data_IF_994887020059
#
_entry.id   IF_994887020059
#
_cell.length_a   1.000
_cell.length_b   1.000
_cell.length_c   1.000
_cell.angle_alpha   90.00
_cell.angle_beta   90.00
_cell.angle_gamma   90.00
#
_symmetry.space_group_name_H-M   'P 1'
#
loop_
_entity.id
_entity.type
_entity.pdbx_description
1 polymer ?
#
# COMPACT_ATOMS: atom_id res chain seq x y z
N UNK A 1 7.55 14.34 14.24
CA UNK A 1 7.19 13.74 13.16
C UNK A 1 7.71 13.41 12.25
N UNK A 2 7.01 12.05 11.47
CA UNK A 2 7.76 10.99 10.60
C UNK A 2 8.16 11.64 9.80
N UNK A 3 9.17 10.86 9.59
CA UNK A 3 9.71 11.31 7.93
C UNK A 3 9.92 10.24 7.07
N UNK A 4 8.98 9.92 5.86
CA UNK A 4 8.97 8.64 5.05
C UNK A 4 10.04 8.52 3.87
N UNK A 5 10.84 8.16 4.33
CA UNK A 5 11.91 8.07 3.19
C UNK A 5 11.96 7.01 2.07
N UNK A 6 12.86 7.05 0.85
CA UNK A 6 13.01 5.70 -0.04
C UNK A 6 13.80 4.69 0.55
N UNK A 7 12.98 3.61 0.73
CA UNK A 7 13.73 2.74 1.47
C UNK A 7 15.27 2.32 0.54
N UNK A 8 15.49 2.76 -0.49
CA UNK A 8 16.71 2.82 -0.97
C UNK A 8 18.25 3.63 0.14
N UNK A 9 17.39 4.56 0.33
CA UNK A 9 17.76 5.65 1.36
C UNK A 9 18.04 5.14 3.11
N UNK A 10 17.69 4.21 2.94
CA UNK A 10 17.27 3.81 4.41
C UNK A 10 18.93 2.84 4.73
N UNK A 11 19.74 3.73 5.89
CA UNK A 11 20.93 2.97 6.83
C UNK A 11 20.40 1.42 6.92
N UNK A 12 21.43 0.76 7.25
CA UNK A 12 21.07 -0.76 7.63
C UNK A 12 20.76 -0.65 9.10
N UNK A 13 20.52 0.37 9.99
CA UNK A 13 19.91 0.64 11.37
C UNK A 13 18.56 0.34 11.20
N UNK A 14 18.16 1.28 10.08
CA UNK A 14 16.65 1.84 10.41
C UNK A 14 16.26 0.51 9.64
N UNK A 15 16.52 0.02 8.73
CA UNK A 15 15.99 -1.08 8.13
C UNK A 15 15.96 -2.08 9.26
N UNK A 16 17.10 -2.57 9.64
CA UNK A 16 17.16 -3.69 10.58
C UNK A 16 15.80 -2.77 12.24
N UNK A 17 15.49 -2.23 12.44
CA UNK A 17 14.65 -1.42 13.40
C UNK A 17 13.37 -1.70 12.90
N UNK A 18 13.15 -1.65 11.27
CA UNK A 18 12.02 -1.57 10.99
C UNK A 18 11.62 -3.13 11.19
N UNK A 19 12.42 -3.52 10.33
CA UNK A 19 12.09 -5.40 10.47
C UNK A 19 11.95 -5.75 11.89
N UNK A 20 12.92 -5.50 12.89
CA UNK A 20 12.31 -5.87 14.09
C UNK A 20 11.40 -5.32 14.31
N UNK A 21 10.32 -4.11 14.49
CA UNK A 21 9.45 -3.87 14.50
C UNK A 21 8.34 -4.42 14.27
N UNK A 22 8.53 -4.75 12.67
CA UNK A 22 7.37 -5.92 12.38
C UNK A 22 7.48 -7.64 12.84
N UNK A 23 8.52 -7.64 12.81
CA UNK A 23 8.21 -9.22 13.66
C UNK A 23 8.07 -9.13 14.81
N UNK A 24 8.10 -8.06 15.87
CA UNK A 24 6.81 -7.92 17.30
C UNK A 24 5.99 -7.64 17.07
N UNK A 25 5.52 -6.82 16.01
CA UNK A 25 3.91 -6.76 16.16
C UNK A 25 3.05 -7.77 15.31
N UNK A 26 4.32 -8.20 14.61
CA UNK A 26 3.58 -9.96 14.49
C UNK A 26 3.67 -10.84 15.71
N UNK A 27 4.67 -10.74 16.32
CA UNK A 27 4.63 -11.81 17.79
C UNK A 27 3.27 -11.53 18.69
N UNK A 28 2.98 -9.86 18.88
CA UNK A 28 1.92 -9.69 19.59
C UNK A 28 1.01 -9.90 19.25
N UNK A 29 0.34 -10.46 17.65
CA UNK A 29 -0.43 -10.99 16.78
C UNK A 29 -1.61 -9.68 16.59
N UNK A 30 -1.21 -8.33 16.56
CA UNK A 30 -1.48 -7.55 16.49
C UNK A 30 -1.76 -6.92 14.58
N UNK A 31 -0.97 -7.12 13.95
CA UNK A 31 -0.23 -7.67 12.71
C UNK A 31 -1.52 -8.35 11.90
N UNK A 32 -1.85 -9.11 12.29
CA UNK A 32 -2.50 -10.19 11.50
C UNK A 32 -3.85 -9.36 11.74
N UNK A 33 -4.50 -8.23 12.51
CA UNK A 33 -5.89 -7.88 12.62
C UNK A 33 -5.61 -6.93 11.13
N UNK A 34 -4.52 -6.33 10.58
CA UNK A 34 -4.80 -5.80 9.53
C UNK A 34 -4.75 -6.03 8.21
N UNK A 35 -4.34 -7.47 8.09
CA UNK A 35 -4.68 -8.14 7.20
C UNK A 35 -6.03 -8.69 6.74
N UNK A 36 -6.34 -8.80 8.38
CA UNK A 36 -8.04 -9.29 7.90
C UNK A 36 -8.87 -8.03 7.73
N UNK A 37 -8.84 -6.96 8.14
CA UNK A 37 -9.40 -5.28 8.20
C UNK A 37 -9.34 -5.30 6.23
N UNK A 38 -7.55 -5.43 5.72
CA UNK A 38 -7.83 -5.73 4.48
C UNK A 38 -8.48 -6.29 3.24
N UNK A 39 -8.31 -7.24 4.02
CA UNK A 39 -9.09 -8.46 2.91
C UNK A 39 -10.52 -8.49 2.95
N UNK A 40 -11.25 -7.82 4.38
CA UNK A 40 -12.62 -7.72 4.53
C UNK A 40 -13.10 -6.70 3.64
N UNK A 41 -12.31 -5.80 3.88
CA UNK A 41 -12.66 -4.47 2.62
C UNK A 41 -12.17 -4.93 1.12
N UNK A 42 -11.49 -5.46 0.33
CA UNK A 42 -11.30 -6.13 -0.93
C UNK A 42 -12.23 -6.98 -1.06
N UNK A 43 -12.77 -7.54 0.01
CA UNK A 43 -13.88 -8.97 -0.66
C UNK A 43 -15.45 -8.35 -0.84
N UNK A 44 -15.47 -7.42 -0.05
CA UNK A 44 -16.82 -6.42 -0.09
C UNK A 44 -17.21 -5.19 -0.99
N UNK A 45 -15.89 -4.43 -1.33
CA UNK A 45 -15.86 -3.62 -2.23
C UNK A 45 -15.60 -4.07 -3.77
N UNK A 46 -17.34 -3.94 -4.44
CA UNK A 46 -17.16 -4.35 -5.46
C UNK A 46 -17.37 -3.14 -6.32
N UNK A 47 -17.99 -3.43 -7.68
CA UNK A 47 -18.15 -1.99 -8.62
C UNK A 47 -20.13 -1.81 -8.10
N UNK A 48 -20.61 -2.43 -7.51
CA UNK A 48 -22.07 -2.05 -7.23
C UNK A 48 -22.18 -2.46 -5.40
N UNK A 49 -23.01 -1.71 -4.99
CA UNK A 49 -23.20 -1.68 -3.68
C UNK A 49 -22.23 -0.68 -2.53
N UNK A 50 -22.38 -0.82 -1.65
CA UNK A 50 -20.97 0.17 -0.34
C UNK A 50 -19.51 -0.02 -1.05
N UNK A 51 -18.84 0.56 -1.10
CA UNK A 51 -17.67 0.65 -1.73
C UNK A 51 -16.68 1.80 -0.41
N UNK A 52 -15.59 1.17 0.52
CA UNK A 52 -15.13 2.31 1.09
C UNK A 52 -12.99 2.11 0.44
N UNK A 53 -12.45 1.04 0.53
CA UNK A 53 -11.26 1.08 0.29
C UNK A 53 -10.61 0.37 -1.00
N UNK A 54 -11.52 0.17 -1.45
CA UNK A 54 -10.89 -0.23 -3.28
C UNK A 54 -12.34 0.44 -3.77
N UNK A 55 -11.58 0.23 -5.21
CA UNK A 55 -12.78 0.74 -6.11
C UNK A 55 -13.73 1.76 -6.22
N UNK A 56 -13.20 2.94 -5.16
CA UNK A 56 -14.12 4.14 -4.70
C UNK A 56 -13.09 5.65 -4.94
N UNK A 57 -13.57 6.30 -4.53
CA UNK A 57 -13.14 7.74 -4.58
C UNK A 57 -12.33 7.94 -2.90
N UNK A 58 -12.48 7.16 -2.20
CA UNK A 58 -12.22 6.58 -0.83
C UNK A 58 -10.88 5.71 -0.75
N UNK A 59 -10.43 5.57 -1.99
CA UNK A 59 -9.29 4.41 -1.78
C UNK A 59 -7.87 5.26 -0.92
N UNK A 60 -7.64 6.24 -1.79
CA UNK A 60 -6.67 6.94 -1.15
C UNK A 60 -6.56 7.78 0.27
N UNK A 61 -7.55 8.09 1.09
CA UNK A 61 -8.01 8.33 2.27
C UNK A 61 -7.38 7.46 3.22
N UNK A 62 -8.65 6.20 2.57
CA UNK A 62 -8.59 4.73 3.25
C UNK A 62 -7.12 4.69 3.99
N UNK A 63 -6.58 4.34 2.72
CA UNK A 63 -4.99 3.71 3.08
C UNK A 63 -4.34 4.15 3.94
N UNK A 64 -4.29 6.40 3.47
CA UNK A 64 -3.74 6.72 4.45
C UNK A 64 -3.97 6.77 5.79
N UNK A 65 -4.81 6.19 6.27
CA UNK A 65 -5.58 6.86 7.16
C UNK A 65 -4.73 4.94 7.89
N UNK A 66 -5.10 4.04 7.10
CA UNK A 66 -4.24 2.64 7.42
C UNK A 66 -3.57 2.61 7.91
N UNK A 67 -2.33 3.28 6.65
CA UNK A 67 -0.68 3.39 6.81
C UNK A 67 -0.28 4.34 8.10
N UNK A 68 -1.12 5.39 8.65
CA UNK A 68 -0.78 5.90 9.58
C UNK A 68 -0.99 5.25 10.78
N UNK A 69 -2.21 4.21 11.08
CA UNK A 69 -2.59 3.41 12.12
C UNK A 69 -1.13 2.74 12.26
N UNK A 70 -1.14 1.98 11.23
CA UNK A 70 0.61 1.04 11.21
C UNK A 70 1.53 1.42 11.63
N UNK A 71 1.45 2.62 10.95
CA UNK A 71 3.25 3.59 11.16
C UNK A 71 2.76 3.59 13.12
N UNK A 72 2.17 4.27 13.87
CA UNK A 72 1.89 4.24 15.22
C UNK A 72 2.31 3.17 15.79
N UNK A 73 1.64 1.96 15.63
CA UNK A 73 2.03 0.41 15.91
C UNK A 73 2.81 0.05 15.69
N UNK A 74 3.76 0.43 15.11
CA UNK A 74 5.37 0.31 14.72
C UNK A 74 6.20 0.89 16.03
N UNK A 75 5.83 2.94 15.85
CA UNK A 75 6.25 3.59 16.72
C UNK A 75 6.13 3.21 18.38
N UNK A 76 4.52 2.37 18.46
CA UNK A 76 4.78 2.13 19.76
C UNK A 76 5.15 0.63 20.45
N UNK A 77 6.16 0.62 19.57
CA UNK A 77 7.27 -0.71 19.47
C UNK A 77 8.46 0.09 19.76
N UNK A 78 9.21 0.56 18.73
CA UNK A 78 10.35 1.45 18.49
C UNK A 78 9.48 2.96 17.95
N UNK A 79 10.20 4.11 18.24
CA UNK A 79 9.55 5.20 18.44
C UNK A 79 10.54 5.92 17.41
N UNK A 80 11.87 5.43 16.99
CA UNK A 80 12.48 6.12 15.73
C UNK A 80 12.26 5.37 14.60
N UNK A 81 11.29 4.31 14.68
CA UNK A 81 10.79 3.58 13.19
C UNK A 81 9.78 4.26 12.42
N UNK A 82 9.93 4.77 11.25
CA UNK A 82 9.03 5.30 10.42
C UNK A 82 8.83 4.52 8.97
N UNK A 83 7.60 4.71 8.85
CA UNK A 83 7.30 3.93 7.46
C UNK A 83 8.07 4.61 5.83
N UNK A 84 8.92 3.41 5.37
CA UNK A 84 9.71 3.74 4.35
C UNK A 84 8.41 3.26 3.14
N UNK A 85 8.71 4.22 1.99
CA UNK A 85 8.22 3.56 0.44
C UNK A 85 9.29 3.26 -0.49
N UNK A 86 8.61 2.42 -1.42
CA UNK A 86 9.57 1.54 -2.19
C UNK A 86 9.07 2.66 -3.73
N UNK A 87 9.94 3.33 -4.03
CA UNK A 87 9.78 3.80 -5.39
C UNK A 87 10.45 2.97 -6.46
N UNK A 88 8.84 1.88 -7.12
CA UNK A 88 8.67 0.69 -8.02
C UNK A 88 9.37 1.32 -9.32
N UNK A 89 9.35 2.46 -9.73
CA UNK A 89 9.73 3.52 -10.72
C UNK A 89 11.11 3.47 -10.90
N UNK A 90 12.01 3.26 -9.95
CA UNK A 90 13.72 3.16 -9.84
C UNK A 90 13.91 1.71 -9.66
N UNK A 91 13.64 1.11 -8.44
CA UNK A 91 14.10 -0.10 -8.14
C UNK A 91 12.87 -1.07 -8.43
N UNK A 92 13.05 -1.42 -10.06
CA UNK A 92 12.57 -2.10 -11.26
C UNK A 92 12.73 -3.91 -11.06
N UNK A 93 13.52 -4.50 -10.31
CA UNK A 93 13.97 -6.21 -10.82
C UNK A 93 14.23 -6.36 -9.34
N UNK A 94 13.82 -7.75 -9.64
CA UNK A 94 14.42 -9.18 -8.50
C UNK A 94 15.57 -8.53 -7.71
N UNK A 95 16.36 -8.09 -8.40
CA UNK A 95 17.96 -7.46 -7.66
C UNK A 95 17.94 -6.21 -6.88
N UNK A 96 16.75 -5.39 -6.36
CA UNK A 96 16.72 -4.13 -6.30
C UNK A 96 17.17 -4.34 -4.73
N UNK A 97 17.57 -3.55 -3.92
CA UNK A 97 17.93 -3.56 -2.49
C UNK A 97 16.91 -4.13 -1.41
N UNK A 98 15.76 -4.01 -1.41
CA UNK A 98 14.52 -3.97 -1.03
C UNK A 98 14.15 -5.52 -0.90
N UNK A 99 14.55 -6.06 -1.49
CA UNK A 99 14.43 -8.17 -2.09
C UNK A 99 15.96 -8.55 -1.19
N UNK A 100 16.87 -7.62 -0.70
CA UNK A 100 18.48 -8.43 0.21
C UNK A 100 17.68 -9.04 1.37
N UNK A 101 18.42 -10.21 1.56
CA UNK A 101 18.22 -11.29 3.15
C UNK A 101 18.06 -10.26 3.55
N UNK A 102 19.03 -9.49 3.95
CA UNK A 102 18.84 -8.44 5.17
C UNK A 102 17.71 -7.57 5.67
N UNK A 103 17.05 -7.89 4.59
CA UNK A 103 15.74 -6.57 4.56
C UNK A 103 14.37 -7.24 4.40
N UNK A 104 13.78 -7.20 2.74
CA UNK A 104 12.39 -8.22 2.93
C UNK A 104 12.85 -9.49 2.47
N UNK A 105 13.64 -9.84 1.91
CA UNK A 105 13.62 -11.32 1.57
C UNK A 105 13.83 -11.40 -0.34
N UNK A 106 14.25 -12.05 -1.33
CA UNK A 106 13.79 -12.31 -2.56
C UNK A 106 12.78 -13.06 -2.95
N UNK A 107 12.40 -13.38 -3.92
CA UNK A 107 11.78 -14.22 -5.27
C UNK A 107 11.44 -15.99 -3.99
N UNK A 108 9.86 -15.76 -3.93
CA UNK A 108 9.86 -17.61 -4.02
C UNK A 108 10.43 -18.59 -4.54
N UNK A 109 10.85 -20.02 -4.22
CA UNK A 109 10.84 -20.73 -5.14
C UNK A 109 10.05 -20.95 -5.78
N UNK A 110 10.50 -21.76 -7.15
CA UNK A 110 9.60 -21.97 -8.31
C UNK A 110 8.60 -23.13 -7.94
N UNK A 111 9.04 -24.01 -7.45
CA UNK A 111 7.86 -25.02 -7.05
C UNK A 111 6.29 -24.65 -6.11
N UNK A 112 6.81 -23.99 -5.66
CA UNK A 112 5.41 -23.30 -4.88
C UNK A 112 5.55 -21.73 -4.06
N UNK A 113 6.38 -21.10 -4.45
CA UNK A 113 6.19 -19.72 -4.48
C UNK A 113 6.77 -18.93 -3.19
N UNK A 114 7.30 -19.96 -2.17
CA UNK A 114 7.85 -19.86 -0.56
C UNK A 114 8.85 -19.24 -0.64
N UNK A 115 9.38 -17.88 0.06
CA UNK A 115 9.75 -17.21 0.54
C UNK A 115 11.00 -18.41 1.58
N UNK A 116 12.20 -18.39 1.05
CA UNK A 116 13.15 -19.37 1.62
C UNK A 116 14.24 -17.93 1.86
N UNK A 117 14.77 -16.98 2.04
CA UNK A 117 15.51 -16.25 2.79
C UNK A 117 14.98 -15.22 3.24
N UNK A 118 15.95 -13.83 4.18
CA UNK A 118 15.24 -13.07 4.65
C UNK A 118 14.12 -13.00 5.86
N UNK A 119 13.99 -12.10 6.72
CA UNK A 119 13.92 -12.32 8.31
C UNK A 119 11.72 -13.17 8.31
N UNK A 120 11.25 -12.62 6.91
CA UNK A 120 10.29 -12.86 6.90
C UNK A 120 9.63 -14.50 6.27
N UNK A 121 10.78 -14.99 6.20
CA UNK A 121 10.91 -16.44 5.24
C UNK A 121 10.25 -17.41 6.56
N UNK A 122 10.05 -18.64 6.21
CA UNK A 122 9.30 -19.57 6.63
C UNK A 122 10.51 -19.69 7.80
N UNK A 123 12.18 -20.28 7.38
CA UNK A 123 12.79 -20.80 8.16
C UNK A 123 13.92 -19.13 8.87
N UNK A 124 12.96 -18.09 8.95
CA UNK A 124 13.58 -16.92 9.69
C UNK A 124 13.20 -16.63 10.77
N UNK A 125 12.47 -15.55 11.46
CA UNK A 125 12.42 -15.42 12.74
C UNK A 125 10.96 -15.26 13.30
N UNK A 126 10.07 -16.08 12.28
CA UNK A 126 8.77 -16.50 12.73
C UNK A 126 7.86 -15.69 12.06
N UNK A 127 7.60 -15.58 10.65
CA UNK A 127 6.34 -14.99 9.88
C UNK A 127 5.42 -16.01 9.32
N UNK A 128 4.55 -16.34 10.28
CA UNK A 128 3.53 -17.56 10.23
C UNK A 128 2.32 -16.39 9.45
N UNK A 129 2.25 -16.70 8.27
CA UNK A 129 0.78 -16.57 7.47
C UNK A 129 -0.40 -17.46 8.02
N UNK A 130 -0.96 -16.36 9.13
CA UNK A 130 -2.24 -16.89 9.55
C UNK A 130 -3.84 -16.40 9.15
N UNK A 131 -3.68 -15.42 8.40
CA UNK A 131 -4.67 -15.06 7.52
C UNK A 131 -4.45 -15.47 5.95
N UNK A 132 -5.35 -16.58 5.52
CA UNK A 132 -4.46 -17.13 4.44
C UNK A 132 -6.55 -17.68 3.88
N UNK A 133 -5.93 -17.16 2.27
CA UNK A 133 -7.36 -17.62 1.58
C UNK A 133 -7.05 -18.84 0.28
N UNK A 134 -5.63 -19.63 0.95
CA UNK A 134 -5.49 -21.00 0.15
C UNK A 134 -4.81 -21.95 1.03
N UNK A 135 -4.59 -21.94 3.00
CA UNK A 135 -4.20 -22.81 3.98
C UNK A 135 -3.30 -22.55 3.98
N UNK A 136 -2.44 -22.05 2.85
CA UNK A 136 -0.61 -21.97 3.34
C UNK A 136 -0.39 -21.00 4.33
N UNK A 137 0.81 -21.42 5.12
CA UNK A 137 1.21 -21.06 6.19
C UNK A 137 2.36 -19.95 6.17
N UNK A 138 2.92 -19.71 4.74
CA UNK A 138 4.26 -19.34 4.44
C UNK A 138 4.48 -18.20 3.69
N UNK A 139 4.99 -16.75 3.91
CA UNK A 139 4.88 -16.18 2.96
C UNK A 139 5.56 -16.64 1.24
N UNK A 140 4.64 -16.22 0.10
CA UNK A 140 4.76 -16.70 -1.13
C UNK A 140 5.17 -15.11 -1.98
N UNK A 141 6.06 -15.43 -3.06
CA UNK A 141 6.43 -14.25 -3.69
C UNK A 141 6.79 -15.19 -5.41
N UNK A 142 6.88 -13.92 -6.21
CA UNK A 142 6.92 -14.49 -7.60
C UNK A 142 7.48 -13.15 -8.32
N UNK A 143 8.48 -12.55 -7.98
CA UNK A 143 9.02 -11.34 -8.50
C UNK A 143 9.10 -11.34 -10.08
N UNK A 144 8.38 -10.30 -10.82
CA UNK A 144 8.03 -10.47 -11.87
C UNK A 144 7.58 -11.53 -12.86
N UNK A 145 7.02 -12.47 -12.74
CA UNK A 145 6.66 -13.79 -13.08
C UNK A 145 5.32 -13.15 -14.38
N UNK A 146 5.59 -14.14 -14.99
CA UNK A 146 4.53 -14.05 -16.20
C UNK A 146 4.75 -12.53 -17.16
N UNK A 147 6.03 -12.10 -17.10
CA UNK A 147 6.64 -11.23 -18.09
C UNK A 147 5.91 -9.40 -17.73
N UNK A 148 5.47 -9.65 -16.41
CA UNK A 148 5.03 -8.33 -15.66
C UNK A 148 5.96 -7.34 -15.17
N UNK A 149 6.05 -6.49 -16.13
CA UNK A 149 6.66 -5.00 -15.45
C UNK A 149 6.23 -3.72 -14.75
N UNK A 150 7.06 -3.65 -13.85
CA UNK A 150 6.67 -2.40 -13.36
C UNK A 150 6.21 -1.13 -14.17
N UNK A 151 5.44 -0.16 -13.72
CA UNK A 151 5.32 1.02 -14.00
C UNK A 151 6.61 2.01 -13.95
N UNK A 152 6.94 2.31 -15.16
CA UNK A 152 7.26 3.22 -15.75
C UNK A 152 7.66 4.80 -14.77
N UNK A 153 8.72 5.34 -14.59
CA UNK A 153 8.22 7.49 -14.74
C UNK A 153 7.60 7.90 -15.09
N UNK A 154 7.57 7.42 -16.43
CA UNK A 154 6.56 8.19 -17.61
C UNK A 154 5.14 7.91 -17.49
N UNK A 155 5.17 6.51 -17.18
CA UNK A 155 3.39 6.14 -17.04
C UNK A 155 3.04 7.14 -15.25
N UNK A 156 3.83 6.95 -14.60
CA UNK A 156 3.30 7.49 -13.01
C UNK A 156 3.23 9.46 -13.78
N UNK A 157 3.86 9.93 -14.73
CA UNK A 157 3.87 11.28 -14.79
C UNK A 157 2.55 11.33 -15.64
N UNK A 158 2.51 10.70 -16.61
CA UNK A 158 1.07 10.79 -17.13
C UNK A 158 -0.20 10.87 -16.19
N UNK A 159 0.05 10.02 -15.28
CA UNK A 159 -1.24 9.73 -14.28
C UNK A 159 -1.00 11.17 -13.29
N UNK A 160 -0.19 11.75 -12.90
CA UNK A 160 0.10 12.48 -12.46
C UNK A 160 -0.51 13.89 -12.74
N UNK A 161 -0.39 13.90 -14.24
CA UNK A 161 -0.56 15.45 -14.92
C UNK A 161 -2.53 15.13 -15.20
N UNK A 162 -3.18 14.35 -14.57
CA UNK A 162 -4.92 13.64 -14.20
C UNK A 162 -5.13 15.34 -13.24
N UNK A 163 -6.14 16.29 -14.39
CA UNK A 163 -6.47 17.19 -13.41
C UNK A 163 -7.41 16.92 -12.43
N UNK A 164 -8.00 16.04 -13.13
CA UNK A 164 -9.53 15.52 -12.03
C UNK A 164 -9.24 14.32 -11.18
N UNK A 165 -10.08 14.48 -9.84
CA UNK A 165 -9.40 13.67 -8.22
C UNK A 165 -10.50 12.25 -9.30
N UNK A 166 -11.09 12.44 -9.48
CA UNK A 166 -12.49 11.15 -9.60
C UNK A 166 -13.24 11.25 -10.69
N UNK A 167 -13.85 10.70 -11.10
CA UNK A 167 -15.40 11.10 -11.79
C UNK A 167 -16.61 9.82 -11.90
N UNK A 168 -17.66 10.11 -12.30
CA UNK A 168 -18.91 9.19 -11.86
C UNK A 168 -18.54 7.99 -12.71
N UNK A 169 -19.04 6.63 -12.92
CA UNK A 169 -19.57 6.17 -12.17
C UNK A 169 -19.01 6.12 -10.31
N UNK A 170 -17.80 6.62 -9.93
CA UNK A 170 -17.00 6.29 -9.00
C UNK A 170 -16.73 4.89 -8.91
N UNK A 171 -16.25 4.35 -9.40
CA UNK A 171 -16.17 2.69 -8.91
C UNK A 171 -14.93 2.35 -10.31
N UNK A 172 -14.42 1.21 -10.51
CA UNK A 172 -13.08 0.87 -11.40
C UNK A 172 -13.45 1.56 -12.79
N UNK A 173 -14.76 1.66 -13.14
CA UNK A 173 -15.16 3.01 -14.80
C UNK A 173 -14.79 3.73 -14.63
N UNK A 174 -14.71 4.79 -13.56
CA UNK A 174 -14.46 6.38 -13.43
C UNK A 174 -12.81 6.60 -14.31
N UNK A 175 -12.50 7.72 -14.60
CA UNK A 175 -11.59 8.10 -15.78
C UNK A 175 -10.42 9.24 -14.64
N UNK A 176 -11.00 9.62 -13.11
CA UNK A 176 -10.07 10.69 -12.48
C UNK A 176 -8.78 9.72 -12.07
N UNK A 177 -8.07 10.47 -11.43
CA UNK A 177 -6.62 10.50 -11.23
C UNK A 177 -6.69 8.80 -10.42
N UNK A 178 -7.54 9.48 -8.87
CA UNK A 178 -7.28 7.90 -8.28
C UNK A 178 -7.95 6.52 -9.01
N UNK A 179 -8.74 6.28 -10.12
CA UNK A 179 -8.97 5.45 -10.30
C UNK A 179 -7.50 4.74 -11.53
N UNK A 180 -6.95 5.56 -12.48
CA UNK A 180 -5.52 5.66 -13.01
C UNK A 180 -4.62 5.24 -11.89
N UNK A 181 -4.18 5.57 -10.94
CA UNK A 181 -3.60 5.07 -9.51
C UNK A 181 -3.64 3.98 -9.31
N UNK A 182 -5.07 3.53 -8.83
CA UNK A 182 -5.97 2.32 -8.41
C UNK A 182 -5.59 1.23 -9.26
N UNK A 183 -5.26 1.81 -10.61
CA UNK A 183 -4.87 0.54 -11.31
C UNK A 183 -6.11 -0.18 -12.28
N UNK A 184 -7.17 0.21 -12.41
CA UNK A 184 -8.52 0.09 -13.09
C UNK A 184 -8.27 0.13 -14.40
N UNK A 185 -7.80 1.68 -14.51
CA UNK A 185 -7.85 2.38 -15.93
C UNK A 185 -6.13 2.88 -16.56
N UNK A 186 -6.02 2.91 -17.70
CA UNK A 186 -4.77 3.34 -17.96
C UNK A 186 -3.72 2.75 -17.76
N UNK A 187 -2.70 2.71 -17.33
CA UNK A 187 -1.26 2.08 -16.94
C UNK A 187 -1.10 0.61 -15.92
N UNK A 188 -2.11 1.09 -15.35
CA UNK A 188 -2.44 0.01 -14.15
C UNK A 188 -1.52 -0.02 -13.08
N UNK A 189 -1.38 1.22 -12.83
CA UNK A 189 -0.31 1.79 -11.76
C UNK A 189 -0.11 0.17 -10.61
N UNK A 190 -1.11 0.89 -9.12
CA UNK A 190 -1.15 0.22 -7.98
C UNK A 190 -1.31 -1.57 -8.03
N UNK A 191 -2.27 -1.71 -9.12
CA UNK A 191 -2.29 -2.92 -8.97
C UNK A 191 -1.92 -3.67 -9.56
N UNK A 192 -0.55 -3.37 -11.03
CA UNK A 192 0.25 -3.93 -11.25
C UNK A 192 1.70 -4.51 -11.14
N UNK A 193 1.86 -3.50 -9.68
CA UNK A 193 2.40 -4.04 -8.87
C UNK A 193 2.14 -5.22 -7.84
N UNK A 194 0.66 -5.00 -7.82
CA UNK A 194 0.50 -6.32 -6.79
C UNK A 194 0.64 -7.95 -7.53
N UNK A 195 0.44 -7.21 -8.79
CA UNK A 195 0.59 -8.62 -9.79
C UNK A 195 2.03 -8.61 -9.97
N UNK A 196 2.99 -7.80 -9.42
CA UNK A 196 4.29 -8.26 -10.36
C UNK A 196 5.45 -8.75 -8.96
N UNK A 197 4.74 -8.21 -7.97
CA UNK A 197 4.89 -8.85 -6.61
C UNK A 197 4.65 -10.47 -6.58
N UNK A 198 3.43 -10.42 -6.66
CA UNK A 198 2.94 -12.13 -6.87
C UNK A 198 2.62 -12.43 -5.94
N UNK A 199 2.53 -14.00 -5.37
CA UNK A 199 2.03 -14.50 -3.87
C UNK A 199 0.66 -14.25 -3.23
N UNK A 200 1.11 -13.44 -1.67
CA UNK A 200 -0.33 -12.90 -1.41
C UNK A 200 -0.06 -11.37 -1.58
N UNK A 201 0.99 -10.74 -2.13
CA UNK A 201 0.40 -9.53 -2.66
C UNK A 201 -0.58 -9.42 -4.13
N UNK A 202 -1.12 -10.38 -4.61
CA UNK A 202 -1.83 -10.85 -6.00
C UNK A 202 -3.12 -11.25 -5.31
N UNK A 203 -3.65 -10.98 -3.92
CA UNK A 203 -4.89 -11.26 -3.15
C UNK A 203 -5.88 -10.20 -2.15
N UNK A 204 -6.62 -10.71 -1.61
CA UNK A 204 -7.14 -9.74 -0.89
C UNK A 204 -5.62 -9.33 0.77
N UNK A 205 -5.29 -10.85 0.86
CA UNK A 205 -4.37 -11.12 1.92
C UNK A 205 -3.11 -10.32 1.91
N UNK A 206 -3.21 -9.56 0.73
CA UNK A 206 -2.02 -8.75 0.26
C UNK A 206 -1.02 -8.16 1.59
N UNK A 207 -1.50 -7.74 2.79
CA UNK A 207 -0.94 -7.30 3.74
C UNK A 207 -0.09 -8.11 4.44
N UNK A 208 -0.12 -9.45 4.54
CA UNK A 208 0.94 -10.86 4.55
C UNK A 208 2.03 -10.63 4.14
N UNK A 209 2.87 -9.92 3.48
CA UNK A 209 3.67 -9.39 2.83
C UNK A 209 4.17 -7.66 2.69
N UNK A 210 4.93 -7.60 4.15
CA UNK A 210 5.63 -6.39 4.78
C UNK A 210 6.21 -5.43 3.06
N UNK A 211 6.09 -5.76 2.10
CA UNK A 211 6.18 -4.92 1.04
C UNK A 211 4.97 -4.10 0.52
N UNK A 212 4.18 -4.54 0.65
CA UNK A 212 2.51 -4.05 0.93
C UNK A 212 2.69 -2.75 1.59
N UNK A 213 3.02 -2.52 2.94
CA UNK A 213 3.07 -1.20 3.39
C UNK A 213 4.12 -0.07 2.68
N UNK A 214 5.26 -0.48 2.06
CA UNK A 214 6.46 0.07 1.15
C UNK A 214 5.79 0.45 -0.18
N UNK A 215 4.68 -0.28 -0.68
CA UNK A 215 4.17 -0.03 -1.72
C UNK A 215 2.82 1.14 -1.65
N UNK A 216 1.95 1.23 -0.33
CA UNK A 216 1.01 1.73 -0.40
C UNK A 216 1.51 3.13 -0.01
N UNK A 217 2.75 3.47 0.98
CA UNK A 217 3.51 4.40 1.75
C UNK A 217 3.76 5.19 0.19
N UNK A 218 4.39 4.59 -1.21
CA UNK A 218 4.51 5.48 -2.39
C UNK A 218 3.31 5.52 -2.99
N UNK A 219 2.49 4.56 -2.88
CA UNK A 219 1.08 5.02 -3.97
C UNK A 219 0.74 6.41 -2.74
N UNK A 220 0.14 6.73 -1.70
CA UNK A 220 -0.04 7.72 -1.31
C UNK A 220 0.92 8.79 -0.89
N UNK A 221 1.98 8.70 -1.36
CA UNK A 221 3.36 9.95 -1.88
C UNK A 221 3.14 10.26 -3.34
N UNK A 222 2.42 9.30 -4.04
CA UNK A 222 2.04 9.50 -5.82
C UNK A 222 1.07 10.69 -5.01
N UNK A 223 -0.19 10.91 -4.15
CA UNK A 223 -1.27 11.39 -3.97
C UNK A 223 -0.55 12.86 -3.31
N UNK A 224 0.37 12.45 -2.65
CA UNK A 224 0.62 14.12 -2.02
C UNK A 224 1.44 14.70 -3.43
N UNK A 225 2.15 14.14 -4.21
CA UNK A 225 2.33 14.25 -5.22
C UNK A 225 1.44 14.98 -5.95
N UNK A 226 0.46 14.70 -6.50
CA UNK A 226 -0.84 14.83 -6.89
C UNK A 226 -1.07 16.68 -6.21
N UNK A 227 -1.78 16.09 -5.09
CA UNK A 227 -1.93 17.66 -4.40
C UNK A 227 -1.75 18.53 -5.00
N UNK A 228 0.32 18.56 -4.21
CA UNK A 228 0.90 19.87 -4.99
C UNK A 228 0.89 20.11 -6.27
N UNK A 229 0.78 19.26 -7.07
CA UNK A 229 0.34 19.66 -8.76
C UNK A 229 -0.82 20.42 -8.67
N UNK A 230 -1.95 20.28 -8.52
CA UNK A 230 -3.23 20.43 -8.60
C UNK A 230 -3.62 20.86 -7.47
N UNK A 231 -3.33 22.17 -6.55
CA UNK A 231 -3.62 22.62 -5.07
C UNK A 231 -4.73 23.11 -5.36
N UNK A 232 -6.01 23.35 -6.39
CA UNK A 232 -7.08 23.90 -6.47
C UNK A 232 -8.49 22.73 -6.79
N UNK A 233 -7.87 21.55 -7.32
CA UNK A 233 -8.28 20.04 -7.43
C UNK A 233 -9.29 19.58 -6.25
N UNK A 234 -10.47 19.45 -6.25
CA UNK A 234 -11.47 18.55 -4.96
C UNK A 234 -11.33 17.53 -5.05
N UNK A 235 -11.42 16.79 -3.54
CA UNK A 235 -11.69 15.25 -3.42
C UNK A 235 -13.36 15.63 -4.11
N UNK A 236 -13.92 14.39 -4.61
CA UNK A 236 -14.56 13.98 -5.58
C UNK A 236 -15.53 12.67 -5.57
N UNK A 237 -16.38 12.22 -5.10
CA UNK A 237 -17.67 12.98 -4.76
C UNK A 237 -17.35 13.58 -3.86
N UNK A 238 -18.00 14.98 -3.50
CA UNK A 238 -18.23 16.00 -2.13
C UNK A 238 -19.31 15.85 -1.19
N UNK A 239 -20.36 15.48 -1.97
CA UNK A 239 -21.82 15.05 -0.83
C UNK A 239 -22.85 14.40 -2.01
N UNK A 240 -23.44 13.34 -1.03
CA UNK A 240 -24.81 12.91 -1.14
C UNK A 240 -24.52 11.81 -2.40
N UNK A 241 -23.42 11.01 -2.19
CA UNK A 241 -23.17 10.39 -3.40
C UNK A 241 -23.76 9.09 -3.08
N UNK A 242 -24.65 8.22 -3.66
CA UNK A 242 -24.85 6.64 -3.13
C UNK A 242 -23.89 5.93 -3.24
N UNK A 243 -23.60 4.66 -2.75
CA UNK A 243 -22.70 3.74 -2.24
C UNK A 243 -21.10 4.15 -2.47
N UNK A 244 -20.50 5.10 -1.75
CA UNK A 244 -19.22 5.70 -2.00
C UNK A 244 -19.29 6.61 -0.70
N UNK A 245 -18.18 6.79 -0.30
CA UNK A 245 -17.91 7.73 1.00
C UNK A 245 -17.22 9.23 0.35
N UNK A 246 -18.18 10.20 0.35
CA UNK A 246 -18.23 11.42 0.01
C UNK A 246 -16.79 12.25 1.21
N UNK A 247 -16.89 13.00 0.80
CA UNK A 247 -15.63 14.20 1.36
C UNK A 247 -15.60 14.22 2.85
N UNK A 248 -16.78 14.33 3.60
CA UNK A 248 -17.14 14.57 5.22
C UNK A 248 -17.78 13.12 5.59
N UNK A 249 -18.13 12.28 4.52
CA UNK A 249 -18.52 10.92 5.12
C UNK A 249 -17.81 10.09 6.34
N UNK A 250 -18.12 9.48 7.19
CA UNK A 250 -16.75 8.69 7.89
C UNK A 250 -16.52 6.94 7.40
N UNK A 251 -15.64 6.75 7.19
CA UNK A 251 -14.82 5.65 6.73
C UNK A 251 -14.94 4.14 7.72
N UNK A 252 -15.52 3.65 7.57
CA UNK A 252 -15.48 1.96 7.80
C UNK A 252 -14.02 1.44 7.88
N UNK A 253 -13.20 1.20 8.77
CA UNK A 253 -13.96 0.38 9.95
C UNK A 253 -13.78 1.74 11.16
N UNK A 254 -12.96 3.00 11.05
CA UNK A 254 -13.14 3.52 12.17
C UNK A 254 -14.54 4.47 12.83
N UNK A 255 -15.18 4.77 11.59
CA UNK A 255 -16.32 5.42 12.31
C UNK A 255 -16.10 7.05 12.47
N UNK A 256 -15.20 7.50 12.93
CA UNK A 256 -14.67 8.62 13.18
C UNK A 256 -13.62 9.60 12.55
N UNK A 257 -13.09 9.47 11.16
CA UNK A 257 -12.78 10.04 10.58
C UNK A 257 -13.00 10.09 8.93
N UNK A 258 -12.99 10.93 7.91
CA UNK A 258 -13.37 11.64 6.97
C UNK A 258 -12.32 11.90 6.27
N UNK A 259 -12.74 11.38 4.49
CA UNK A 259 -11.58 11.96 3.80
C UNK A 259 -11.34 13.15 4.07
N UNK A 260 -12.02 14.35 4.13
CA UNK A 260 -11.41 15.44 4.25
C UNK A 260 -10.74 15.88 5.72
N UNK A 261 -10.22 14.44 6.68
CA UNK A 261 -9.80 14.85 7.64
C UNK A 261 -7.92 14.04 7.13
N UNK A 262 -8.09 13.86 5.84
CA UNK A 262 -6.98 13.27 5.86
C UNK A 262 -6.39 13.61 4.23
N UNK A 263 -6.96 15.13 3.46
CA UNK A 263 -5.89 15.10 2.85
C UNK A 263 -5.08 16.11 3.12
N UNK A 264 -4.55 16.35 4.31
CA UNK A 264 -3.37 17.05 4.62
C UNK A 264 -2.68 16.01 5.33
N UNK A 265 -1.69 15.32 5.25
CA UNK A 265 -0.63 14.40 5.02
C UNK A 265 0.33 14.97 6.16
N UNK A 266 0.22 16.16 6.01
CA UNK A 266 1.72 16.92 6.93
C UNK A 266 1.99 17.01 8.59
N UNK A 267 0.29 16.53 9.14
CA UNK A 267 -0.13 16.73 10.39
C UNK A 267 0.55 15.37 10.97
N UNK A 268 0.97 14.20 9.95
CA UNK A 268 1.24 13.01 10.77
C UNK A 268 2.35 12.75 10.34
N UNK A 269 3.59 12.85 8.91
CA UNK A 269 4.43 12.50 8.41
C UNK A 269 4.82 13.61 7.28
N UNK A 270 6.02 13.83 6.83
CA UNK A 270 6.82 14.24 5.47
C UNK A 270 7.05 13.14 4.66
N UNK A 271 7.57 13.52 3.51
CA UNK A 271 8.30 12.88 2.68
C UNK A 271 9.72 13.12 2.89
N UNK A 272 10.92 12.30 2.18
CA UNK A 272 12.05 12.91 2.11
C UNK A 272 12.46 13.61 0.70
N UNK A 273 11.25 13.19 -0.05
CA UNK A 273 11.19 14.25 -1.33
C UNK A 273 9.77 14.12 -1.89
N UNK A 274 9.24 15.64 -2.63
CA UNK A 274 8.00 15.43 -3.08
C UNK A 274 7.91 15.85 -4.30
N UNK A 275 8.92 16.06 -5.08
CA UNK A 275 9.31 16.10 -6.32
C UNK A 275 8.85 15.52 -7.39
#
# INVERSE_FOLDING_TARGET
>A
MSLRKNQAALTADEKRRFVEALLELKRRGRYDAYVTTHNAFIMSDTDFGDRVGHRSPSFLPWHRRFLIQFEQDLQAIDASVTLPYWDWTADRTPAASLWAPDFLGGTGRARDGQVMDGPFSAAGKGWPVNVSVDGRRYLRRALGAQGTQLPTRAEVDRVLSLSTYDTAPWNSASQGFRNHLEGWRGANLHNRVHVWVGGQMATGVSPNDPVFWLHHAFVDKLWAQWQQRHPDAPYLPDADTPDVVDLNDTMRPWNDVTPADLLDHTPYYTFDTLV
#
